data_IF_907207424866
#
_entry.id   IF_907207424866
#
_cell.length_a   1.000
_cell.length_b   1.000
_cell.length_c   1.000
_cell.angle_alpha   90.00
_cell.angle_beta   90.00
_cell.angle_gamma   90.00
#
_symmetry.space_group_name_H-M   'P 1'
#
loop_
_entity.id
_entity.type
_entity.pdbx_description
1 polymer ?
#
# COMPACT_ATOMS: atom_id res chain seq x y z
N UNK A 1 -10.41 -2.97 32.22
CA UNK A 1 -11.36 -2.40 31.69
C UNK A 1 -10.85 -1.17 30.24
N UNK A 2 -10.17 -1.79 29.36
CA UNK A 2 -9.07 -0.93 28.49
C UNK A 2 -9.34 -1.55 27.33
N UNK A 3 -10.69 -1.88 26.34
CA UNK A 3 -10.79 -2.71 25.28
C UNK A 3 -11.86 -2.33 24.43
N UNK A 4 -12.48 -1.52 24.79
CA UNK A 4 -13.92 -0.79 23.81
C UNK A 4 -13.59 0.54 23.82
N UNK A 5 -12.44 1.16 22.93
CA UNK A 5 -12.57 2.49 22.13
C UNK A 5 -11.59 2.47 21.07
N UNK A 6 -11.77 1.30 20.08
CA UNK A 6 -11.67 0.94 18.72
C UNK A 6 -12.83 1.42 17.74
N UNK A 7 -13.86 1.27 18.18
CA UNK A 7 -15.25 0.47 17.13
C UNK A 7 -15.94 1.93 17.31
N UNK A 8 -15.88 3.24 17.34
CA UNK A 8 -16.20 4.19 17.56
C UNK A 8 -16.07 5.15 16.51
N UNK A 9 -14.66 5.21 15.54
CA UNK A 9 -14.08 5.82 14.57
C UNK A 9 -14.75 5.58 12.96
N UNK A 10 -15.55 4.56 12.80
CA UNK A 10 -15.44 4.17 11.33
C UNK A 10 -16.91 4.58 10.95
N UNK A 11 -17.89 5.57 11.78
CA UNK A 11 -19.53 6.42 11.34
C UNK A 11 -19.86 7.07 10.86
N UNK A 12 -18.44 8.15 10.18
CA UNK A 12 -18.82 9.44 10.08
C UNK A 12 -18.03 9.53 8.84
N UNK A 13 -18.10 8.66 7.70
CA UNK A 13 -18.38 8.81 6.34
C UNK A 13 -19.43 8.76 5.77
N UNK A 14 -20.43 9.89 6.14
CA UNK A 14 -21.52 10.37 5.33
C UNK A 14 -20.71 10.74 3.99
N UNK A 15 -21.85 9.92 3.11
CA UNK A 15 -21.23 9.67 1.41
C UNK A 15 -21.82 11.13 1.27
N UNK A 16 -20.72 11.86 0.48
CA UNK A 16 -20.97 12.93 0.08
C UNK A 16 -21.13 12.33 -1.39
N UNK A 17 -22.17 13.19 -1.54
CA UNK A 17 -23.19 12.53 -3.01
C UNK A 17 -22.21 12.03 -3.63
N UNK A 18 -22.52 10.72 -4.26
CA UNK A 18 -21.92 10.13 -5.46
C UNK A 18 -22.71 10.80 -6.38
N UNK A 19 -21.88 11.76 -7.10
CA UNK A 19 -22.20 12.11 -8.56
C UNK A 19 -22.01 10.88 -9.31
N UNK A 20 -23.22 9.85 -10.08
CA UNK A 20 -22.13 8.78 -11.17
C UNK A 20 -21.99 9.78 -12.03
N UNK A 21 -20.43 10.21 -11.88
CA UNK A 21 -19.81 11.07 -13.13
C UNK A 21 -19.12 10.24 -13.89
N UNK A 22 -18.73 9.90 -15.12
CA UNK A 22 -18.33 9.14 -15.84
C UNK A 22 -16.39 9.22 -15.51
N UNK A 23 -16.02 9.84 -14.13
CA UNK A 23 -14.94 10.18 -14.03
C UNK A 23 -14.27 9.48 -12.87
N UNK A 24 -12.90 9.49 -12.76
CA UNK A 24 -12.41 8.28 -12.27
C UNK A 24 -12.51 9.03 -10.26
N UNK A 25 -12.99 7.93 -9.74
CA UNK A 25 -12.83 8.24 -8.05
C UNK A 25 -11.47 8.26 -7.35
N UNK A 26 -11.47 9.20 -6.83
CA UNK A 26 -10.40 9.65 -5.66
C UNK A 26 -10.59 9.56 -4.54
N UNK A 27 -12.04 9.13 -4.14
CA UNK A 27 -12.69 9.01 -2.66
C UNK A 27 -12.91 7.51 -2.78
N UNK A 28 -11.81 6.75 -1.41
CA UNK A 28 -12.28 5.08 -1.88
C UNK A 28 -11.70 5.23 -0.48
N UNK A 29 -11.92 3.96 -0.22
CA UNK A 29 -11.48 2.78 1.25
C UNK A 29 -11.45 1.60 0.61
N UNK A 30 -9.62 1.10 0.92
CA UNK A 30 -9.91 -0.28 0.66
C UNK A 30 -9.27 -1.02 1.66
N UNK A 31 -9.05 -2.03 1.39
CA UNK A 31 -8.37 -3.15 2.33
C UNK A 31 -8.21 -5.15 1.98
N UNK A 32 -7.16 -5.22 2.31
CA UNK A 32 -7.41 -6.71 1.68
C UNK A 32 -5.74 -7.09 2.07
N UNK A 33 -5.32 -8.24 1.49
CA UNK A 33 -4.05 -8.95 1.68
C UNK A 33 -3.02 -8.40 0.57
N UNK A 34 -2.03 -8.15 1.25
CA UNK A 34 -0.07 -8.35 0.81
C UNK A 34 0.82 -9.19 1.09
N UNK A 35 1.46 -9.53 -0.03
CA UNK A 35 3.03 -10.31 0.42
C UNK A 35 3.70 -9.36 -0.01
N UNK A 36 4.80 -9.46 0.38
CA UNK A 36 6.39 -9.09 0.18
C UNK A 36 7.07 -10.18 -0.35
N UNK A 37 8.06 -9.86 -0.55
CA UNK A 37 8.72 -10.94 -2.09
C UNK A 37 10.01 -10.07 -1.90
N UNK A 38 10.74 -10.57 -1.06
CA UNK A 38 12.63 -10.14 -1.13
C UNK A 38 13.55 -10.85 -1.70
N UNK A 39 14.32 -10.48 -2.94
CA UNK A 39 14.84 -11.13 -3.27
C UNK A 39 16.56 -11.13 -2.42
N UNK A 40 16.51 -12.12 -1.90
CA UNK A 40 18.11 -12.39 -1.60
C UNK A 40 19.03 -13.39 -2.20
N UNK A 41 19.40 -13.32 -3.31
CA UNK A 41 20.35 -13.90 -4.35
C UNK A 41 20.24 -15.16 -3.76
N UNK A 42 21.60 -15.93 -3.87
CA UNK A 42 21.92 -17.35 -3.17
C UNK A 42 21.27 -17.80 -2.21
N UNK A 43 20.72 -16.84 -1.69
CA UNK A 43 19.85 -17.48 0.30
C UNK A 43 18.77 -17.41 -0.49
N UNK A 44 18.49 -17.58 -1.56
CA UNK A 44 17.04 -17.54 -1.33
C UNK A 44 15.59 -16.53 -1.67
N UNK A 45 14.48 -16.51 -2.14
CA UNK A 45 13.36 -15.47 -1.76
C UNK A 45 13.07 -15.81 -0.42
N UNK A 46 12.99 -14.46 0.34
CA UNK A 46 12.40 -14.50 1.69
C UNK A 46 10.85 -13.35 1.29
N UNK A 47 10.03 -14.24 1.99
CA UNK A 47 8.50 -14.20 1.49
C UNK A 47 7.89 -13.60 3.43
N UNK A 48 7.08 -12.31 2.93
CA UNK A 48 6.21 -12.16 4.24
C UNK A 48 4.90 -11.97 3.68
N UNK A 49 3.85 -12.37 4.36
CA UNK A 49 2.18 -12.21 4.37
C UNK A 49 1.86 -11.23 5.38
N UNK A 50 0.92 -10.82 4.86
CA UNK A 50 -0.08 -10.15 5.83
C UNK A 50 -1.27 -9.48 5.33
N UNK A 51 -1.59 -8.13 6.09
CA UNK A 51 -3.04 -7.25 5.56
C UNK A 51 -2.63 -5.92 5.40
N UNK A 52 -3.31 -5.27 4.87
CA UNK A 52 -3.30 -3.71 4.40
C UNK A 52 -4.41 -3.15 4.47
N UNK A 53 -4.51 -1.93 4.81
CA UNK A 53 -6.06 -0.85 4.61
C UNK A 53 -5.44 0.54 3.79
N UNK A 54 -5.90 1.00 3.28
CA UNK A 54 -5.95 1.92 2.64
C UNK A 54 -6.83 2.95 2.21
N UNK A 55 -7.01 4.37 2.73
CA UNK A 55 -7.95 5.46 2.16
C UNK A 55 -7.53 6.28 1.26
N UNK A 56 -8.19 7.00 0.24
CA UNK A 56 -7.81 8.08 0.26
C UNK A 56 -9.43 8.87 -0.56
N UNK A 57 -8.79 10.51 -0.04
CA UNK A 57 -9.92 11.30 0.45
C UNK A 57 -9.79 12.74 -0.92
N UNK A 58 -10.70 12.69 -1.71
CA UNK A 58 -10.51 13.98 -2.94
C UNK A 58 -10.83 15.07 -2.02
N UNK A 59 -10.44 16.32 -1.69
CA UNK A 59 -9.85 17.58 -0.67
C UNK A 59 -10.32 18.60 -1.44
N UNK A 60 -9.73 18.34 -2.88
CA UNK A 60 -9.98 19.76 -3.92
C UNK A 60 -10.54 18.75 -5.12
N UNK A 61 -10.67 19.34 -6.15
CA UNK A 61 -11.20 18.64 -7.83
C UNK A 61 -9.93 17.74 -8.36
N UNK A 62 -8.83 18.32 -7.93
CA UNK A 62 -7.78 17.90 -8.64
C UNK A 62 -6.73 17.11 -7.62
N UNK A 63 -7.31 17.44 -6.03
CA UNK A 63 -6.26 16.93 -4.93
C UNK A 63 -6.95 15.96 -4.10
N UNK A 64 -5.92 15.20 -3.69
CA UNK A 64 -6.74 14.05 -2.75
C UNK A 64 -5.13 13.87 -1.55
N UNK A 65 -5.90 13.44 -0.37
CA UNK A 65 -4.84 13.03 0.54
C UNK A 65 -4.83 11.69 0.67
N UNK A 66 -3.50 10.91 0.93
CA UNK A 66 -4.20 9.05 0.97
C UNK A 66 -3.40 9.14 2.34
N UNK A 67 -3.78 8.06 3.13
CA UNK A 67 -3.45 7.20 4.16
C UNK A 67 -3.97 5.82 4.69
N UNK A 68 -2.71 5.05 5.05
CA UNK A 68 -3.45 3.44 5.01
C UNK A 68 -1.82 3.13 6.10
N UNK A 69 -2.30 1.74 6.36
CA UNK A 69 -1.53 0.78 6.96
C UNK A 69 -0.89 -0.36 5.95
N UNK A 70 0.20 -1.16 6.23
CA UNK A 70 -0.15 -2.50 6.10
C UNK A 70 0.79 -3.08 6.92
N UNK A 71 0.96 -4.64 7.49
CA UNK A 71 1.58 -5.37 8.09
C UNK A 71 1.88 -6.54 7.25
N UNK A 72 3.07 -7.10 7.42
CA UNK A 72 3.28 -8.35 6.75
C UNK A 72 4.61 -8.81 8.09
N UNK A 73 4.73 -10.33 7.95
CA UNK A 73 5.04 -11.39 8.68
C UNK A 73 5.63 -12.46 8.01
N UNK A 74 7.10 -12.66 8.04
CA UNK A 74 7.73 -13.91 7.68
C UNK A 74 8.38 -14.56 8.97
N UNK A 75 8.34 -15.65 8.65
CA UNK A 75 9.79 -16.57 9.53
C UNK A 75 10.02 -17.26 8.65
N UNK A 76 11.54 -17.82 9.20
CA UNK A 76 12.53 -18.45 8.58
C UNK A 76 13.59 -18.86 9.23
N UNK A 77 13.95 -20.47 8.79
CA UNK A 77 14.64 -21.10 9.87
C UNK A 77 16.12 -21.76 9.05
N UNK A 78 17.17 -21.33 9.84
CA UNK A 78 18.23 -21.67 9.73
C UNK A 78 19.00 -22.99 10.75
N UNK A 79 18.80 -23.72 10.73
CA UNK A 79 19.18 -25.13 11.34
C UNK A 79 18.11 -24.58 12.45
N UNK A 80 18.78 -24.94 13.74
CA UNK A 80 18.09 -24.72 14.82
C UNK A 80 17.29 -23.34 15.41
N UNK A 81 18.09 -22.77 14.51
CA UNK A 81 17.44 -21.01 14.78
C UNK A 81 16.34 -20.57 13.48
N UNK A 82 15.40 -20.04 14.62
CA UNK A 82 14.21 -19.43 14.23
C UNK A 82 14.16 -17.93 14.12
N UNK A 83 14.11 -17.42 12.79
CA UNK A 83 13.79 -15.80 12.77
C UNK A 83 12.62 -15.57 12.37
N UNK A 84 11.36 -14.51 13.12
CA UNK A 84 10.55 -14.52 13.29
C UNK A 84 10.48 -12.90 12.18
N UNK A 85 10.61 -12.12 11.59
CA UNK A 85 10.07 -10.54 11.20
C UNK A 85 8.83 -10.06 10.89
N UNK A 86 8.61 -8.78 11.23
CA UNK A 86 7.04 -8.32 11.10
C UNK A 86 7.34 -7.16 10.81
N UNK A 87 7.10 -6.61 9.91
CA UNK A 87 7.36 -5.27 9.32
C UNK A 87 6.24 -4.75 9.32
N UNK A 88 5.57 -3.63 9.87
CA UNK A 88 4.41 -2.42 10.18
C UNK A 88 4.82 -1.55 9.16
N UNK A 89 4.37 -0.53 8.27
CA UNK A 89 4.77 0.36 7.51
C UNK A 89 2.88 1.35 7.46
N UNK A 90 2.70 1.98 8.23
CA UNK A 90 1.85 3.38 8.26
C UNK A 90 2.37 4.06 7.16
N UNK A 91 1.30 4.98 6.88
CA UNK A 91 2.00 5.94 5.71
C UNK A 91 0.29 6.50 5.76
N UNK A 92 1.37 8.61 4.94
CA UNK A 92 0.42 9.33 4.72
C UNK A 92 0.88 9.88 3.68
N UNK A 93 0.16 10.54 2.73
CA UNK A 93 0.74 10.97 1.29
C UNK A 93 -0.60 12.00 0.52
N UNK A 94 0.11 12.90 -0.23
CA UNK A 94 -0.63 13.76 -1.11
C UNK A 94 -0.79 13.34 -2.73
N UNK A 95 -1.86 13.72 -3.09
CA UNK A 95 -1.87 12.96 -4.78
C UNK A 95 -2.46 14.46 -5.20
N UNK A 96 -2.21 14.51 -6.40
CA UNK A 96 -2.46 15.40 -7.78
C UNK A 96 -2.96 14.44 -9.08
N UNK A 97 -4.20 14.82 -9.54
CA UNK A 97 -4.50 14.30 -10.53
C UNK A 97 -5.05 15.23 -11.90
N UNK A 98 -5.08 15.33 -12.80
CA UNK A 98 -5.40 15.61 -14.31
C UNK A 98 -5.80 14.78 -15.26
N UNK A 99 -7.26 15.07 -15.94
CA UNK A 99 -7.56 14.39 -16.94
C UNK A 99 -6.48 14.24 -17.91
N UNK A 100 -6.15 13.91 -18.89
CA UNK A 100 -5.64 13.90 -20.13
C UNK A 100 -6.59 14.04 -21.63
N UNK A 101 -7.84 12.76 -21.57
CA UNK A 101 -9.09 12.32 -22.05
C UNK A 101 -9.69 11.74 -21.10
N UNK A 102 -11.08 11.63 -22.24
CA UNK A 102 -11.79 10.96 -21.43
C UNK A 102 -11.25 9.56 -20.69
N UNK A 103 -11.68 9.36 -19.87
CA UNK A 103 -11.34 7.98 -18.64
C UNK A 103 -9.67 7.83 -18.29
N UNK A 104 -8.85 9.15 -18.63
CA UNK A 104 -7.66 8.84 -18.83
C UNK A 104 -7.20 9.89 -18.20
N UNK A 105 -6.59 9.84 -16.66
CA UNK A 105 -5.87 10.81 -15.81
C UNK A 105 -4.00 10.89 -15.82
N UNK A 106 -3.82 12.00 -15.62
CA UNK A 106 -2.36 12.15 -15.03
C UNK A 106 -2.47 11.71 -13.84
N UNK A 107 -1.41 11.01 -12.74
CA UNK A 107 -1.26 10.98 -11.25
C UNK A 107 0.08 11.56 -10.97
N UNK A 108 0.07 12.22 -10.05
CA UNK A 108 1.40 12.13 -9.02
C UNK A 108 1.10 12.10 -7.45
N UNK A 109 1.71 11.68 -6.99
CA UNK A 109 1.56 11.25 -5.67
C UNK A 109 2.76 11.58 -4.61
N UNK A 110 2.95 11.90 -3.69
CA UNK A 110 4.24 12.06 -2.63
C UNK A 110 3.77 11.41 -1.23
N UNK A 111 4.45 10.99 -0.81
CA UNK A 111 4.24 9.58 0.59
C UNK A 111 5.34 9.82 1.58
N UNK A 112 5.15 10.02 2.82
CA UNK A 112 5.33 9.62 3.73
C UNK A 112 5.39 8.08 4.46
N UNK A 113 6.39 7.60 4.63
CA UNK A 113 5.99 5.79 4.86
C UNK A 113 7.01 6.00 6.60
N UNK A 114 6.35 5.43 7.20
CA UNK A 114 7.09 4.55 8.70
C UNK A 114 7.24 3.23 8.52
N UNK A 115 8.46 2.87 8.66
CA UNK A 115 8.94 1.53 8.17
C UNK A 115 9.17 1.44 9.97
N UNK A 116 8.55 0.17 10.62
CA UNK A 116 9.23 -0.37 11.81
C UNK A 116 9.29 -1.71 11.41
N UNK A 117 10.77 -2.45 11.38
CA UNK A 117 10.88 -4.22 11.34
C UNK A 117 11.40 -4.73 12.58
N UNK A 118 10.44 -6.00 13.31
CA UNK A 118 10.85 -6.32 14.40
C UNK A 118 10.75 -7.76 14.02
N UNK A 119 12.23 -8.25 14.45
CA UNK A 119 13.06 -9.46 14.29
C UNK A 119 12.94 -10.28 15.70
N UNK A 120 12.27 -11.16 15.72
CA UNK A 120 12.55 -12.44 17.07
C UNK A 120 13.28 -12.99 16.43
N UNK A 121 14.67 -13.51 17.36
CA UNK A 121 15.42 -14.48 16.87
C UNK A 121 15.01 -15.76 18.35
N UNK A 122 14.90 -16.87 17.93
CA UNK A 122 15.01 -18.35 18.98
C UNK A 122 16.01 -18.88 18.52
N UNK A 123 17.40 -19.53 19.29
CA UNK A 123 17.99 -20.14 19.28
C UNK A 123 18.09 -20.85 20.68
N UNK A 124 17.55 -22.23 20.40
CA UNK A 124 17.74 -22.97 22.20
C UNK A 124 16.43 -22.32 22.82
N UNK A 125 17.28 -22.45 23.65
CA UNK A 125 16.67 -21.50 25.40
C UNK A 125 16.73 -19.94 24.94
N UNK A 126 17.48 -19.19 23.98
CA UNK A 126 17.75 -17.91 24.02
C UNK A 126 16.95 -17.12 22.90
N UNK A 127 16.59 -15.94 23.25
CA UNK A 127 15.49 -15.52 22.58
C UNK A 127 16.01 -13.81 22.11
N UNK A 128 15.99 -13.60 21.56
CA UNK A 128 16.95 -12.22 21.27
C UNK A 128 15.47 -11.13 20.78
N UNK A 129 15.14 -9.84 20.73
CA UNK A 129 14.15 -9.17 19.70
C UNK A 129 15.14 -7.98 19.32
N UNK A 130 15.26 -7.35 17.68
CA UNK A 130 15.75 -6.43 17.44
C UNK A 130 14.40 -5.26 16.76
N UNK A 131 14.71 -4.19 16.83
CA UNK A 131 13.87 -3.56 16.21
C UNK A 131 14.20 -2.31 15.87
N UNK A 132 14.30 -2.13 14.30
CA UNK A 132 15.15 -1.26 13.03
C UNK A 132 13.71 -0.15 13.03
N UNK A 133 13.96 0.71 12.63
CA UNK A 133 12.57 1.70 12.38
C UNK A 133 13.58 2.87 11.69
N UNK A 134 12.99 3.32 10.51
CA UNK A 134 13.27 4.60 9.45
C UNK A 134 12.43 4.91 8.75
N UNK A 135 11.98 6.54 8.66
CA UNK A 135 11.01 6.93 7.14
C UNK A 135 11.86 6.84 6.15
N UNK A 136 11.09 6.97 5.39
CA UNK A 136 10.95 6.94 3.74
C UNK A 136 10.41 7.85 2.91
N UNK A 137 10.36 8.45 2.38
CA UNK A 137 9.96 9.49 1.01
C UNK A 137 9.58 8.93 -0.08
N UNK A 138 8.83 9.00 -0.78
CA UNK A 138 8.24 8.63 -2.39
C UNK A 138 7.65 9.18 -2.79
N UNK A 139 7.86 9.83 -3.77
CA UNK A 139 7.68 10.15 -5.25
C UNK A 139 7.24 9.17 -6.17
N UNK A 140 5.87 9.61 -6.84
CA UNK A 140 5.56 8.75 -8.20
C UNK A 140 4.54 9.51 -9.00
N UNK A 141 5.13 9.20 -10.64
CA UNK A 141 4.22 10.01 -11.76
C UNK A 141 3.71 8.35 -12.45
N UNK A 142 2.60 8.77 -12.58
CA UNK A 142 2.16 7.92 -13.36
C UNK A 142 0.00 8.52 -14.55
N UNK A 143 -0.18 7.13 -14.86
CA UNK A 143 -1.66 7.01 -15.51
C UNK A 143 -2.63 6.36 -14.93
N UNK A 144 -3.65 6.45 -14.79
CA UNK A 144 -4.82 5.50 -14.42
C UNK A 144 -6.10 5.68 -15.40
N UNK A 145 -6.44 4.92 -15.72
CA UNK A 145 -7.10 4.75 -17.20
C UNK A 145 -9.03 3.93 -16.69
N UNK A 146 -9.79 4.38 -17.46
CA UNK A 146 -11.00 3.74 -17.06
C UNK A 146 -11.23 2.93 -18.58
N UNK A 147 -10.84 1.66 -18.82
CA UNK A 147 -10.67 0.85 -19.96
C UNK A 147 -12.26 0.17 -20.71
N UNK A 148 -12.90 0.48 -19.31
CA UNK A 148 -14.49 0.45 -19.39
C UNK A 148 -15.21 0.46 -18.08
N UNK A 149 -16.78 0.32 -18.14
CA UNK A 149 -17.36 0.87 -17.41
C UNK A 149 -17.05 0.02 -15.83
N UNK A 150 -16.95 -0.89 -15.87
CA UNK A 150 -16.33 -1.83 -14.78
C UNK A 150 -14.59 -1.90 -14.68
N UNK A 151 -13.64 -2.13 -15.31
CA UNK A 151 -12.42 -1.95 -15.55
C UNK A 151 -11.75 -0.64 -15.18
N UNK A 152 -10.68 -0.44 -14.66
CA UNK A 152 -9.70 0.61 -14.09
C UNK A 152 -8.44 -0.25 -14.46
N UNK A 153 -7.31 0.27 -14.77
CA UNK A 153 -6.01 0.21 -14.56
C UNK A 153 -5.47 1.28 -14.19
N UNK A 154 -3.88 1.28 -13.85
CA UNK A 154 -3.05 1.91 -13.13
C UNK A 154 -1.52 1.80 -13.59
N UNK A 155 -0.66 2.05 -14.37
CA UNK A 155 0.74 2.53 -14.43
C UNK A 155 1.45 3.47 -13.90
N UNK A 156 2.18 3.09 -12.55
CA UNK A 156 3.11 4.75 -12.14
C UNK A 156 4.67 4.27 -12.13
N UNK A 157 5.16 5.00 -11.94
CA UNK A 157 7.47 4.86 -11.73
C UNK A 157 7.06 5.85 -10.40
N UNK A 158 8.44 5.49 -10.34
CA UNK A 158 8.47 6.31 -8.63
C UNK A 158 9.99 6.39 -8.14
N UNK A 159 10.31 7.25 -7.21
CA UNK A 159 11.28 7.10 -6.74
C UNK A 159 11.33 7.03 -5.54
N UNK A 160 11.65 6.30 -4.47
CA UNK A 160 11.85 6.10 -3.07
C UNK A 160 13.55 6.69 -2.55
N UNK A 161 13.56 7.58 -1.51
CA UNK A 161 14.60 8.20 -0.60
C UNK A 161 14.42 7.78 1.02
N UNK A 162 15.22 6.74 1.07
CA UNK A 162 15.09 6.36 2.76
C UNK A 162 16.14 7.68 3.04
N UNK A 163 15.85 7.55 4.78
CA UNK A 163 16.53 8.39 5.36
C UNK A 163 17.53 7.28 6.45
N UNK A 164 18.51 7.98 7.19
CA UNK A 164 18.75 7.20 7.83
C UNK A 164 20.37 5.52 6.94
N UNK A 165 20.72 5.84 5.91
CA UNK A 165 21.70 5.29 5.53
C UNK A 165 20.92 4.23 4.46
N UNK A 166 19.72 4.47 4.18
CA UNK A 166 19.19 3.42 3.22
C UNK A 166 19.21 4.32 1.68
N UNK A 167 19.55 3.30 0.87
CA UNK A 167 19.91 3.75 -0.91
C UNK A 167 18.25 4.43 -1.13
N UNK A 168 18.51 5.27 -2.07
CA UNK A 168 17.82 5.06 -2.84
C UNK A 168 17.35 4.70 -4.02
N UNK A 169 15.98 4.38 -4.00
CA UNK A 169 16.09 3.51 -5.27
C UNK A 169 14.38 3.75 -6.01
N UNK A 170 14.79 3.70 -7.38
CA UNK A 170 13.29 3.18 -8.10
C UNK A 170 12.66 2.17 -8.45
N UNK A 171 10.77 2.59 -8.55
CA UNK A 171 9.90 1.60 -8.18
C UNK A 171 9.05 1.88 -9.26
N UNK A 172 8.61 0.53 -9.95
CA UNK A 172 7.16 0.62 -10.44
C UNK A 172 6.15 -0.04 -9.92
N UNK A 173 5.04 0.82 -10.17
CA UNK A 173 4.03 0.14 -9.60
C UNK A 173 2.81 -0.23 -11.07
N UNK A 174 1.91 -1.19 -11.11
CA UNK A 174 0.97 -1.36 -11.73
C UNK A 174 -0.05 -2.18 -11.12
N UNK A 175 -1.64 -1.86 -11.43
CA UNK A 175 -2.52 -2.49 -11.10
C UNK A 175 -3.87 -2.37 -11.81
N UNK A 176 -4.60 -2.90 -10.97
CA UNK A 176 -6.07 -2.60 -11.61
C UNK A 176 -7.44 -2.92 -10.93
N UNK A 177 -8.33 -2.12 -11.03
CA UNK A 177 -9.51 -2.65 -10.33
C UNK A 177 -10.67 -3.30 -11.85
N UNK A 178 -11.45 -3.81 -11.02
CA UNK A 178 -12.60 -4.96 -11.30
C UNK A 178 -13.79 -4.12 -10.36
N UNK A 179 -14.86 -3.47 -10.98
CA UNK A 179 -16.17 -2.76 -10.47
C UNK A 179 -16.86 -4.02 -10.44
N UNK A 180 -17.88 -4.44 -9.70
CA UNK A 180 -18.88 -5.47 -9.85
C UNK A 180 -20.57 -4.79 -9.44
N UNK A 181 -20.21 -3.40 -8.54
CA UNK A 181 -21.00 -2.63 -8.34
C UNK A 181 -20.83 -1.24 -8.46
N UNK A 182 -21.21 -0.41 -8.41
CA UNK A 182 -20.78 1.24 -8.92
C UNK A 182 -20.46 1.89 -7.12
N UNK A 183 -20.11 1.08 -6.39
CA UNK A 183 -19.31 1.22 -4.96
C UNK A 183 -18.53 0.32 -4.55
N UNK A 184 -18.52 -0.78 -5.19
CA UNK A 184 -17.46 -2.02 -5.29
C UNK A 184 -17.17 -2.65 -5.95
N UNK A 185 -15.40 -2.90 -5.62
CA UNK A 185 -14.70 -3.27 -7.15
C UNK A 185 -13.65 -4.38 -6.16
N UNK A 186 -12.81 -5.74 -6.76
CA UNK A 186 -12.04 -5.68 -6.28
C UNK A 186 -10.25 -5.45 -6.75
N UNK A 187 -9.69 -4.93 -6.06
CA UNK A 187 -8.25 -4.50 -6.76
C UNK A 187 -7.17 -6.10 -7.08
N UNK A 188 -5.96 -5.50 -7.79
CA UNK A 188 -5.19 -6.01 -7.86
C UNK A 188 -4.16 -5.33 -8.20
N UNK A 189 -2.80 -5.01 -7.38
CA UNK A 189 -1.75 -4.12 -7.61
C UNK A 189 -0.02 -5.15 -7.36
N UNK A 190 1.14 -4.59 -8.10
CA UNK A 190 1.86 -5.05 -8.10
C UNK A 190 3.17 -3.82 -8.01
N UNK A 191 3.92 -3.62 -6.84
CA UNK A 191 5.12 -2.80 -6.91
C UNK A 191 6.24 -3.92 -6.89
N UNK A 192 7.04 -2.98 -7.39
CA UNK A 192 8.42 -3.70 -8.24
C UNK A 192 9.55 -2.89 -7.55
N UNK A 193 10.45 -3.04 -7.21
CA UNK A 193 11.77 -2.17 -7.30
C UNK A 193 12.91 -3.56 -7.53
N UNK A 194 14.21 -3.50 -7.80
CA UNK A 194 15.01 -3.68 -7.56
C UNK A 194 15.46 -4.76 -7.01
N UNK A 195 15.35 -5.44 -5.84
CA UNK A 195 15.22 -6.16 -4.94
C UNK A 195 13.86 -6.71 -4.49
N UNK A 196 12.48 -5.91 -4.17
CA UNK A 196 11.40 -6.02 -3.46
C UNK A 196 10.77 -6.18 -4.39
N UNK A 197 9.44 -7.55 -4.04
CA UNK A 197 7.97 -7.29 -5.09
C UNK A 197 7.12 -7.02 -3.93
N UNK A 198 6.43 -6.39 -4.01
CA UNK A 198 5.07 -6.15 -3.17
C UNK A 198 3.86 -6.52 -4.51
N UNK A 199 3.09 -7.92 -3.65
CA UNK A 199 1.61 -7.76 -4.34
C UNK A 199 0.56 -7.66 -3.45
N UNK A 200 -0.72 -6.85 -3.69
CA UNK A 200 -2.02 -6.69 -3.37
C UNK A 200 -3.17 -6.88 -3.78
N UNK A 201 -4.10 -7.58 -3.08
CA UNK A 201 -5.19 -8.24 -3.66
C UNK A 201 -6.35 -7.51 -2.46
N UNK A 202 -7.04 -6.62 -2.59
CA UNK A 202 -7.98 -6.28 -1.80
C UNK A 202 -9.15 -5.84 -2.23
N UNK A 203 -10.43 -5.44 -1.82
CA UNK A 203 -11.72 -4.87 -2.22
C UNK A 203 -11.66 -3.39 -1.80
N UNK A 204 -12.33 -2.72 -2.57
CA UNK A 204 -12.30 -1.18 -2.85
C UNK A 204 -13.86 -0.92 -2.60
N UNK A 205 -13.96 -0.17 -1.68
CA UNK A 205 -15.07 0.82 -1.80
C UNK A 205 -14.86 2.21 -2.62
N UNK A 206 -15.11 2.53 -3.75
CA UNK A 206 -15.45 3.65 -4.19
C UNK A 206 -16.44 4.92 -4.19
N UNK A 207 -16.25 6.14 -3.66
CA UNK A 207 -18.00 7.04 -3.68
C UNK A 207 -17.45 8.49 -4.54
#
# INVERSE_FOLDING_TARGET
MRKMLLATGLLLATPLLASASDELSYTYVEGGWNRLQLDAGSAGDITADGGYVRGSFAVAPQFHVIVGASRVSGSEHAGAARVKTTLDVPYLGVGYHAPISDGLDFTSEFAWNHRSAKSDYRLDDARFRETSRFNEVLGMVGVRNRFTETLEGWLKGGYANGGDGQDARWYGVVGGQVNFTDTWGVVLEGQFDKDVSEYRVGVRASF
#
